data_IF_873040842321
#
_entry.id   IF_873040842321
#
_cell.length_a   1.000
_cell.length_b   1.000
_cell.length_c   1.000
_cell.angle_alpha   90.00
_cell.angle_beta   90.00
_cell.angle_gamma   90.00
#
_symmetry.space_group_name_H-M   'P 1'
#
loop_
_entity.id
_entity.type
_entity.pdbx_description
1 polymer ?
#
# COMPACT_ATOMS: atom_id res chain seq x y z
N UNK A 1 -9.98 -4.96 17.45
CA UNK A 1 -10.35 -5.60 16.27
C UNK A 1 -11.87 -6.61 15.93
N UNK A 2 -12.51 -5.38 15.43
CA UNK A 2 -13.78 -5.89 15.22
C UNK A 2 -14.27 -5.28 13.98
N UNK A 3 -13.51 -4.83 13.02
CA UNK A 3 -13.46 -3.98 12.10
C UNK A 3 -13.83 -5.61 10.73
N UNK A 4 -14.68 -4.88 10.07
CA UNK A 4 -14.94 -5.92 8.52
C UNK A 4 -14.38 -5.17 7.47
N UNK A 5 -13.85 -4.44 7.45
CA UNK A 5 -13.25 -2.98 6.35
C UNK A 5 -12.16 -2.46 6.89
N UNK A 6 -11.00 -2.08 6.34
CA UNK A 6 -10.09 -1.56 6.61
C UNK A 6 -9.11 -0.44 4.89
N UNK A 7 -9.46 0.53 5.41
CA UNK A 7 -9.10 1.42 4.50
C UNK A 7 -8.59 2.31 4.88
N UNK A 8 -7.14 2.50 3.59
CA UNK A 8 -6.82 3.69 3.32
C UNK A 8 -7.38 4.74 2.91
N UNK A 9 -7.18 5.98 2.79
CA UNK A 9 -8.43 7.52 1.94
C UNK A 9 -7.39 8.40 2.21
N UNK A 10 -5.64 8.35 2.29
CA UNK A 10 -4.81 9.48 2.00
C UNK A 10 -3.23 8.77 1.67
N UNK A 11 -2.39 9.39 0.75
CA UNK A 11 -1.11 9.31 0.97
C UNK A 11 -0.69 8.35 0.06
N UNK A 12 0.18 8.26 0.38
CA UNK A 12 0.96 6.72 -0.84
C UNK A 12 1.43 5.97 -0.42
N UNK A 13 2.91 5.27 -0.84
CA UNK A 13 4.36 4.44 -0.55
C UNK A 13 4.91 5.01 0.40
N UNK A 14 4.90 6.48 0.57
CA UNK A 14 5.78 7.13 1.66
C UNK A 14 5.48 6.67 2.99
N UNK A 15 4.21 5.98 3.37
CA UNK A 15 3.40 5.77 4.55
C UNK A 15 4.26 4.32 4.39
N UNK A 16 4.80 3.97 6.03
CA UNK A 16 5.17 2.60 6.59
C UNK A 16 4.59 2.35 7.67
N UNK A 17 4.14 0.70 7.93
CA UNK A 17 3.31 0.06 9.20
C UNK A 17 4.32 -1.01 9.45
N UNK A 18 4.71 -1.70 10.56
CA UNK A 18 5.09 -3.19 10.57
C UNK A 18 4.02 -3.53 11.15
N UNK A 19 3.70 -4.71 11.11
CA UNK A 19 3.13 -5.91 11.56
C UNK A 19 3.40 -6.94 12.04
N UNK A 20 3.08 -7.64 13.20
CA UNK A 20 3.49 -8.83 13.67
C UNK A 20 2.56 -9.56 13.30
N UNK A 21 2.37 -10.52 12.48
CA UNK A 21 1.13 -11.49 12.19
C UNK A 21 1.68 -13.02 12.18
N UNK A 22 0.71 -13.88 13.44
CA UNK A 22 1.68 -15.26 13.25
C UNK A 22 3.06 -15.39 13.72
N UNK A 23 3.46 -14.21 14.70
CA UNK A 23 5.01 -14.21 14.98
C UNK A 23 5.86 -13.91 13.84
N UNK A 24 5.15 -13.70 12.70
CA UNK A 24 5.95 -13.11 11.37
C UNK A 24 6.22 -11.32 11.09
N UNK A 25 7.21 -10.71 11.40
CA UNK A 25 7.49 -9.27 10.72
C UNK A 25 7.03 -9.03 9.11
N UNK A 26 6.26 -8.02 9.34
CA UNK A 26 5.79 -7.59 7.84
C UNK A 26 5.79 -6.10 7.57
N UNK A 27 6.71 -5.42 6.88
CA UNK A 27 6.77 -3.89 6.92
C UNK A 27 5.85 -3.72 5.44
N UNK A 28 4.68 -3.31 5.91
CA UNK A 28 3.87 -2.70 4.17
C UNK A 28 3.53 -1.19 4.70
N UNK A 29 3.41 -0.43 2.62
CA UNK A 29 3.38 0.67 2.85
C UNK A 29 2.39 1.46 2.06
N UNK A 30 1.80 0.49 0.72
CA UNK A 30 0.15 0.90 0.35
C UNK A 30 -0.53 0.16 1.03
N UNK A 31 -0.70 -1.58 1.14
CA UNK A 31 -1.60 -2.27 1.50
C UNK A 31 -1.62 -1.88 3.03
N UNK A 32 -3.33 -2.03 2.78
CA UNK A 32 -3.95 -2.10 4.27
C UNK A 32 -3.48 -2.99 5.38
N UNK A 33 -3.04 -2.54 6.70
CA UNK A 33 -2.92 -3.79 7.81
C UNK A 33 -3.83 -4.88 7.96
N UNK A 34 -5.20 -4.66 7.19
CA UNK A 34 -6.50 -5.54 7.65
C UNK A 34 -6.10 -7.15 6.30
N UNK A 35 -4.83 -7.02 5.38
CA UNK A 35 -4.85 -8.19 4.12
C UNK A 35 -4.37 -9.70 4.98
N UNK A 36 -3.90 -9.35 5.79
CA UNK A 36 -3.70 -10.61 6.80
C UNK A 36 -5.17 -11.48 7.40
N UNK A 37 -5.89 -10.67 7.35
CA UNK A 37 -7.73 -11.66 7.58
C UNK A 37 -8.25 -11.65 6.28
N UNK A 38 -8.25 -13.07 6.23
CA UNK A 38 -9.28 -13.07 4.68
C UNK A 38 -10.72 -13.22 4.25
N UNK A 39 -10.81 -12.77 5.75
CA UNK A 39 -12.60 -12.03 5.43
C UNK A 39 -12.90 -10.60 5.96
N UNK A 40 -11.90 -9.96 5.68
CA UNK A 40 -11.43 -8.21 6.32
C UNK A 40 -11.45 -7.49 4.71
N UNK A 41 -11.67 -6.93 4.23
CA UNK A 41 -12.30 -6.31 2.72
C UNK A 41 -11.60 -5.32 2.89
N UNK A 42 -9.74 -5.76 2.44
CA UNK A 42 -8.99 -4.09 2.63
C UNK A 42 -9.20 -3.35 1.23
N UNK A 43 -10.02 -1.70 1.87
CA UNK A 43 -9.46 -0.71 0.43
C UNK A 43 -8.35 0.23 0.46
N UNK A 44 -7.66 0.08 -0.87
CA UNK A 44 -7.07 1.76 -1.26
C UNK A 44 -8.18 2.67 -2.00
N UNK A 45 -8.02 3.56 -1.15
CA UNK A 45 -9.31 4.48 -1.38
C UNK A 45 -8.86 5.88 -2.33
N UNK A 46 -10.05 6.59 -3.08
CA UNK A 46 -9.72 7.00 -4.21
C UNK A 46 -8.69 8.64 -3.38
N UNK A 47 -8.21 9.04 -2.05
CA UNK A 47 -7.50 9.95 -2.23
C UNK A 47 -6.11 9.30 -1.77
N UNK A 48 -5.59 8.29 -2.56
CA UNK A 48 -4.25 7.50 -2.43
C UNK A 48 -3.64 7.79 -3.88
N UNK A 49 -2.20 8.26 -3.62
CA UNK A 49 -1.03 8.30 -4.63
C UNK A 49 -0.79 6.89 -5.15
N UNK A 50 -0.99 6.11 -6.04
CA UNK A 50 -0.42 4.96 -5.75
C UNK A 50 0.63 4.62 -6.87
N UNK A 51 2.10 3.82 -6.49
CA UNK A 51 3.11 3.40 -7.75
C UNK A 51 2.72 2.12 -7.63
N UNK A 52 2.47 1.64 -8.91
CA UNK A 52 1.86 0.34 -9.98
C UNK A 52 2.95 -0.50 -9.42
N UNK A 53 3.72 0.15 -9.67
CA UNK A 53 5.40 -0.74 -9.29
C UNK A 53 5.68 -1.02 -7.52
N UNK A 54 5.46 -0.42 -6.97
CA UNK A 54 5.31 -0.63 -5.71
C UNK A 54 4.45 -1.29 -5.29
N UNK A 55 3.18 -1.32 -5.31
CA UNK A 55 2.22 -2.02 -5.07
C UNK A 55 2.32 -3.89 -5.12
N UNK A 56 2.63 -3.75 -6.95
CA UNK A 56 3.16 -5.54 -6.82
C UNK A 56 4.24 -6.05 -6.00
N UNK A 57 5.43 -5.25 -5.86
CA UNK A 57 6.31 -5.60 -5.37
C UNK A 57 6.15 -5.80 -3.66
N UNK A 58 4.97 -5.44 -3.12
CA UNK A 58 3.96 -5.80 -2.19
C UNK A 58 3.36 -6.71 -2.33
N UNK A 59 2.67 -6.99 -2.97
CA UNK A 59 1.72 -8.06 -3.70
C UNK A 59 1.80 -9.42 -3.52
N UNK A 60 3.74 -9.40 -4.38
CA UNK A 60 4.75 -10.24 -4.34
C UNK A 60 5.40 -10.59 -3.00
N UNK A 61 5.24 -9.66 -2.35
CA UNK A 61 6.32 -9.91 -1.10
C UNK A 61 5.35 -10.64 -0.14
N UNK A 62 3.64 -10.53 -0.17
CA UNK A 62 2.59 -10.99 0.63
C UNK A 62 2.46 -12.36 0.22
N UNK A 63 2.37 -12.93 -1.63
CA UNK A 63 2.35 -14.14 -2.11
C UNK A 63 3.33 -14.87 -1.33
N UNK A 64 4.38 -14.26 -1.72
CA UNK A 64 5.82 -15.46 -1.14
C UNK A 64 5.86 -15.85 -0.12
N UNK A 65 5.42 -15.45 0.97
CA UNK A 65 4.83 -15.64 1.69
C UNK A 65 3.61 -16.87 2.48
N UNK A 66 2.92 -16.61 1.27
CA UNK A 66 1.32 -17.51 1.51
C UNK A 66 0.35 -16.81 2.06
N UNK A 67 0.54 -15.94 2.16
CA UNK A 67 -0.95 -14.78 2.09
C UNK A 67 -1.23 -14.13 0.90
N UNK A 68 -2.88 -14.41 0.79
CA UNK A 68 -3.53 -14.08 0.00
C UNK A 68 -4.20 -12.84 0.30
N UNK A 69 -4.52 -12.52 -0.98
CA UNK A 69 -4.70 -10.46 -1.30
C UNK A 69 -5.93 -10.53 -2.45
N UNK A 70 -7.00 -11.54 -1.98
CA UNK A 70 -8.18 -11.84 -2.63
C UNK A 70 -8.87 -10.47 -2.38
N UNK A 71 -9.03 -9.90 -0.80
CA UNK A 71 -10.12 -9.60 -0.13
C UNK A 71 -9.44 -7.86 -0.68
N UNK A 72 -8.32 -7.43 -1.26
CA UNK A 72 -7.99 -6.24 -1.76
C UNK A 72 -8.87 -5.54 -2.62
N UNK A 73 -9.07 -4.16 -2.66
CA UNK A 73 -9.95 -3.41 -3.00
C UNK A 73 -8.93 -2.42 -3.63
N UNK A 74 -8.78 -1.95 -5.05
CA UNK A 74 -7.90 -0.62 -5.17
C UNK A 74 -9.36 0.25 -5.81
N UNK A 75 -9.40 1.41 -5.49
CA UNK A 75 -10.28 2.36 -6.35
C UNK A 75 -9.61 2.87 -8.19
N UNK A 76 -10.75 2.19 -8.75
CA UNK A 76 -10.34 3.20 -10.02
C UNK A 76 -10.05 4.55 -10.57
N UNK A 77 -10.57 5.75 -8.81
CA UNK A 77 -10.36 6.88 -8.78
C UNK A 77 -8.75 7.42 -8.19
N UNK A 78 -8.09 6.30 -7.59
CA UNK A 78 -6.79 6.01 -6.72
C UNK A 78 -5.65 7.06 -8.16
N UNK A 79 -5.34 8.22 -7.71
CA UNK A 79 -3.55 8.67 -8.66
C UNK A 79 -2.82 7.73 -8.91
N UNK A 80 -2.55 7.91 -10.04
CA UNK A 80 -0.98 6.74 -10.24
C UNK A 80 -0.18 7.88 -10.11
N UNK A 81 0.96 7.09 -9.56
CA UNK A 81 2.58 7.72 -9.68
C UNK A 81 3.18 6.65 -10.85
N UNK A 82 4.05 7.70 -11.08
CA UNK A 82 4.92 7.07 -12.37
C UNK A 82 6.16 7.28 -12.32
N UNK A 83 7.47 6.97 -13.23
CA UNK A 83 8.61 6.94 -13.09
C UNK A 83 9.16 8.44 -12.93
N UNK A 84 8.13 9.90 -13.98
CA UNK A 84 8.68 11.08 -13.59
C UNK A 84 8.46 11.86 -12.34
N UNK A 85 7.33 11.44 -11.98
CA UNK A 85 7.08 12.07 -10.71
C UNK A 85 8.22 11.84 -9.69
N UNK A 86 8.39 10.61 -9.67
CA UNK A 86 9.94 10.18 -8.60
C UNK A 86 10.98 11.40 -9.05
N UNK A 87 11.22 11.33 -10.15
CA UNK A 87 12.69 12.62 -10.97
C UNK A 87 11.80 13.58 -10.77
N UNK A 88 10.50 14.13 -10.25
CA UNK A 88 10.35 15.60 -10.26
C UNK A 88 10.68 16.10 -8.68
N UNK A 89 9.80 14.85 -7.69
CA UNK A 89 10.21 15.25 -6.76
C UNK A 89 11.56 15.23 -5.94
N UNK A 90 12.53 14.40 -6.55
CA UNK A 90 13.80 14.68 -6.61
C UNK A 90 14.65 15.95 -6.83
N UNK A 91 14.35 16.67 -8.25
CA UNK A 91 14.47 17.95 -9.23
C UNK A 91 14.28 19.00 -7.86
N UNK A 92 13.10 18.92 -7.71
CA UNK A 92 12.21 20.05 -6.68
C UNK A 92 12.76 20.03 -5.30
N UNK A 93 13.05 18.80 -4.99
CA UNK A 93 14.03 18.91 -3.43
C UNK A 93 15.34 19.56 -3.16
N UNK A 94 15.91 19.27 -4.72
CA UNK A 94 17.29 20.02 -5.10
C UNK A 94 17.42 21.11 -5.31
N UNK A 95 16.26 22.01 -6.26
CA UNK A 95 16.12 23.19 -5.76
C UNK A 95 15.57 24.13 -5.19
N UNK A 96 15.49 23.38 -3.91
CA UNK A 96 15.21 24.30 -2.63
C UNK A 96 16.47 24.62 -1.67
N UNK A 97 17.54 23.70 -2.08
CA UNK A 97 18.53 24.12 -1.56
C UNK A 97 19.11 22.48 -0.41
#
# INVERSE_FOLDING_TARGET
EHAEVVARYQGGNNAGHTVVFGGVKYKLHLIPSGIFYKEKICVIGNGLVVDPKALLEELKYLHDRGVSTDNLRVSNRAHVILPYHLKQDELEEASKG
#
